data_IF_236317984560
#
_entry.id   IF_236317984560
#
_cell.length_a   1.000
_cell.length_b   1.000
_cell.length_c   1.000
_cell.angle_alpha   90.00
_cell.angle_beta   90.00
_cell.angle_gamma   90.00
#
_symmetry.space_group_name_H-M   'P 1'
#
loop_
_entity.id
_entity.type
_entity.pdbx_description
1 polymer ?
#
# COMPACT_ATOMS: atom_id res chain seq x y z
N UNK A 1 5.72 -5.56 -8.65
CA UNK A 1 4.04 -6.33 -8.38
C UNK A 1 3.72 -5.22 -7.45
N UNK A 2 1.77 -5.47 -7.94
CA UNK A 2 1.34 -4.37 -7.17
C UNK A 2 0.19 -5.06 -6.90
N UNK A 3 0.05 -5.02 -5.49
CA UNK A 3 -1.37 -5.54 -5.08
C UNK A 3 -2.30 -4.78 -4.52
N UNK A 4 -3.84 -4.98 -4.57
CA UNK A 4 -4.62 -4.57 -3.78
C UNK A 4 -5.76 -5.22 -2.67
N UNK A 5 -5.21 -4.77 -1.43
CA UNK A 5 -5.82 -5.55 0.03
C UNK A 5 -6.86 -4.60 0.14
N UNK A 6 -8.12 -5.14 0.41
CA UNK A 6 -9.33 -4.54 1.42
C UNK A 6 -8.69 -4.10 2.22
N UNK A 7 -8.72 -2.82 3.29
CA UNK A 7 -8.61 -2.90 4.71
C UNK A 7 -9.88 -2.37 5.80
N UNK A 8 -9.97 -2.30 7.16
CA UNK A 8 -11.09 -2.31 7.96
C UNK A 8 -11.04 -0.50 7.39
N UNK A 9 -11.08 0.10 7.04
CA UNK A 9 -10.50 1.40 6.87
C UNK A 9 -11.90 1.88 5.70
N UNK A 10 -12.32 0.34 4.87
CA UNK A 10 -13.04 0.46 3.71
C UNK A 10 -14.57 0.21 4.10
N UNK A 11 -14.87 0.07 5.22
CA UNK A 11 -15.87 0.35 5.85
C UNK A 11 -16.81 -1.14 5.88
N UNK A 12 -16.29 -1.67 4.83
CA UNK A 12 -17.91 -3.44 3.80
C UNK A 12 -16.45 -4.42 4.62
N UNK A 13 -17.46 -5.55 5.58
CA UNK A 13 -17.00 -6.51 5.75
C UNK A 13 -16.75 -6.37 7.29
N UNK A 14 -16.31 -7.57 7.44
CA UNK A 14 -15.61 -7.83 9.08
C UNK A 14 -13.96 -7.72 8.96
N UNK A 15 -13.46 -7.58 10.37
CA UNK A 15 -12.33 -7.08 10.69
C UNK A 15 -11.69 -8.06 9.23
N UNK A 16 -10.57 -7.24 8.71
CA UNK A 16 -9.45 -8.07 7.71
C UNK A 16 -7.68 -7.92 8.30
N UNK A 17 -7.42 -9.19 8.08
CA UNK A 17 -5.94 -9.62 8.57
C UNK A 17 -5.15 -8.52 7.90
N UNK A 18 -4.15 -7.91 9.16
CA UNK A 18 -3.38 -7.04 7.96
C UNK A 18 -2.02 -7.85 6.63
N UNK A 19 -1.89 -7.14 5.49
CA UNK A 19 -0.83 -8.14 4.68
C UNK A 19 -0.03 -8.17 5.37
N UNK A 20 0.72 -9.26 5.29
CA UNK A 20 1.73 -10.06 5.39
C UNK A 20 3.65 -9.21 5.16
N UNK A 21 2.86 -8.27 4.67
CA UNK A 21 4.30 -7.03 3.95
C UNK A 21 4.29 -6.32 5.30
N UNK A 22 5.47 -5.74 5.23
CA UNK A 22 6.17 -4.47 6.71
C UNK A 22 5.91 -3.65 6.36
N UNK A 23 5.49 -2.92 5.05
CA UNK A 23 5.10 -1.37 4.73
C UNK A 23 3.89 -1.50 3.80
N UNK A 24 3.56 -0.74 3.91
CA UNK A 24 2.24 -0.11 2.44
C UNK A 24 1.27 0.69 3.27
N UNK A 25 1.33 1.68 2.03
CA UNK A 25 -0.26 2.75 2.31
C UNK A 25 -1.49 2.42 2.34
N UNK A 26 -2.34 3.09 3.28
CA UNK A 26 -3.87 2.93 3.41
C UNK A 26 -4.18 4.20 2.92
N UNK A 27 -4.89 3.86 1.63
CA UNK A 27 -5.49 4.98 0.68
C UNK A 27 -6.83 4.84 0.64
N UNK A 28 -7.75 5.74 0.39
CA UNK A 28 -9.45 5.89 -0.03
C UNK A 28 -9.61 4.59 -1.10
N UNK A 29 -10.33 3.85 -1.41
CA UNK A 29 -10.27 2.78 -2.62
C UNK A 29 -10.89 3.50 -3.70
N UNK A 30 -11.30 4.80 -4.10
CA UNK A 30 -12.23 5.31 -4.78
C UNK A 30 -11.03 5.89 -5.73
N UNK A 31 -9.97 6.45 -4.96
CA UNK A 31 -8.48 7.37 -5.41
C UNK A 31 -7.52 6.10 -6.19
N UNK A 32 -7.51 5.05 -5.24
CA UNK A 32 -6.84 3.94 -5.32
C UNK A 32 -6.78 3.05 -6.46
N UNK A 33 -8.33 3.16 -7.26
CA UNK A 33 -9.36 2.70 -8.42
C UNK A 33 -8.38 3.33 -9.83
N UNK A 34 -8.81 4.66 -9.45
CA UNK A 34 -7.80 5.62 -10.51
C UNK A 34 -7.03 5.73 -10.90
N UNK A 35 -6.12 5.79 -9.65
CA UNK A 35 -4.82 5.82 -10.07
C UNK A 35 -4.28 4.36 -10.42
N UNK A 36 -4.76 3.46 -10.26
CA UNK A 36 -4.09 1.55 -10.75
C UNK A 36 -4.47 2.18 -11.91
N UNK A 37 -5.54 2.38 -12.72
CA UNK A 37 -5.88 2.58 -14.07
C UNK A 37 -5.06 3.95 -14.95
N UNK A 38 -5.11 4.99 -14.12
CA UNK A 38 -4.31 5.72 -15.15
C UNK A 38 -2.62 5.00 -15.23
N UNK A 39 -2.31 4.85 -13.92
CA UNK A 39 -0.74 3.87 -14.18
C UNK A 39 -0.67 3.07 -15.05
N UNK A 40 -2.06 1.78 -15.32
CA UNK A 40 -1.77 1.15 -16.74
C UNK A 40 -1.75 1.92 -17.97
N UNK A 41 -2.63 3.12 -17.71
CA UNK A 41 -2.64 3.68 -19.16
C UNK A 41 -1.40 4.56 -19.89
N UNK A 42 -0.70 5.14 -18.42
CA UNK A 42 0.63 5.76 -19.02
C UNK A 42 1.70 4.90 -18.95
N UNK A 43 1.77 3.91 -18.35
CA UNK A 43 2.84 2.36 -18.61
C UNK A 43 3.72 3.36 -16.99
N UNK A 44 3.49 4.28 -16.24
CA UNK A 44 4.36 4.67 -15.32
C UNK A 44 3.89 4.52 -13.88
N UNK A 45 4.53 4.49 -13.20
CA UNK A 45 4.08 4.30 -11.55
C UNK A 45 3.48 5.92 -11.33
N UNK A 46 2.41 5.82 -10.73
CA UNK A 46 1.70 7.30 -9.79
C UNK A 46 1.86 6.80 -8.40
N UNK A 47 2.11 7.17 -7.70
CA UNK A 47 2.26 7.44 -6.28
C UNK A 47 0.83 8.30 -5.60
N UNK A 48 0.27 7.89 -4.62
CA UNK A 48 -0.64 9.10 -3.87
C UNK A 48 -0.08 10.08 -3.62
N UNK A 49 -1.19 11.21 -3.57
CA UNK A 49 -0.91 12.45 -2.73
C UNK A 49 -0.92 12.49 -1.02
N UNK A 50 -0.08 13.06 -0.97
CA UNK A 50 -0.60 12.95 0.87
C UNK A 50 -1.65 12.92 1.39
N UNK A 51 -2.20 13.97 0.57
CA UNK A 51 -3.87 13.33 1.14
C UNK A 51 -4.61 12.37 1.17
N UNK A 52 -4.15 11.82 0.25
CA UNK A 52 -5.30 10.44 -0.09
C UNK A 52 -4.82 9.20 0.82
N UNK A 53 -3.66 9.46 1.64
CA UNK A 53 -2.85 8.43 2.63
C UNK A 53 -3.48 8.95 3.74
N UNK A 54 -4.60 7.63 4.30
CA UNK A 54 -5.36 7.99 5.43
C UNK A 54 -4.54 6.97 6.24
N UNK A 55 -3.49 6.14 6.36
CA UNK A 55 -1.97 5.44 7.30
C UNK A 55 -1.19 5.33 6.30
N UNK A 56 0.26 5.14 7.08
CA UNK A 56 1.83 4.57 6.01
C UNK A 56 1.69 3.30 6.96
N UNK A 57 2.50 2.72 7.04
CA UNK A 57 2.67 1.66 7.76
C UNK A 57 4.68 1.52 7.40
N UNK A 58 5.35 1.00 8.21
CA UNK A 58 6.63 1.11 7.73
C UNK A 58 7.44 2.16 7.14
N UNK A 59 8.16 2.15 6.50
CA UNK A 59 9.17 2.82 5.76
C UNK A 59 8.97 2.58 4.14
N UNK A 60 8.11 3.49 3.85
CA UNK A 60 7.22 3.00 2.28
C UNK A 60 8.35 3.84 1.42
N UNK A 61 8.78 3.01 0.03
CA UNK A 61 9.20 3.90 -0.77
C UNK A 61 8.82 3.27 -2.54
N UNK A 62 8.51 4.30 -3.04
CA UNK A 62 7.58 3.71 -4.33
C UNK A 62 7.06 2.20 -4.95
N UNK A 63 6.42 1.44 -3.67
CA UNK A 63 6.37 0.10 -3.52
C UNK A 63 7.22 -0.97 -3.19
N UNK A 64 8.66 -0.23 -2.42
CA UNK A 64 9.07 -1.15 -1.51
C UNK A 64 9.14 -1.21 -0.21
N UNK A 65 9.56 -1.74 0.50
CA UNK A 65 9.88 -1.27 1.98
C UNK A 65 11.19 -0.96 1.60
N UNK A 66 11.87 0.17 2.65
CA UNK A 66 12.98 0.15 2.99
C UNK A 66 13.30 0.25 4.24
N UNK A 67 14.50 -1.19 4.39
CA UNK A 67 14.91 -1.97 5.64
C UNK A 67 15.97 -1.38 5.91
N UNK A 68 15.95 -1.18 7.50
CA UNK A 68 17.15 -0.55 7.83
C UNK A 68 18.28 -1.86 7.58
N UNK A 69 20.01 -1.27 7.71
CA UNK A 69 20.92 -1.96 7.63
C UNK A 69 21.15 -2.95 8.17
N UNK A 70 20.48 -3.24 9.80
CA UNK A 70 20.66 -4.29 9.83
C UNK A 70 19.12 -5.34 9.86
N UNK A 71 18.88 -5.10 8.87
CA UNK A 71 17.78 -5.83 8.92
C UNK A 71 17.64 -7.56 8.50
N UNK A 72 17.06 -8.48 9.22
CA UNK A 72 17.34 -9.81 9.37
C UNK A 72 16.05 -10.39 9.21
N UNK A 73 15.23 -10.92 8.28
CA UNK A 73 14.54 -11.75 7.97
C UNK A 73 14.55 -12.78 9.22
N UNK A 74 13.34 -12.87 10.17
CA UNK A 74 13.37 -13.80 10.91
C UNK A 74 12.65 -14.71 10.36
N UNK A 75 13.15 -16.07 10.16
CA UNK A 75 13.08 -17.19 9.45
C UNK A 75 11.90 -17.76 10.26
N UNK A 76 10.77 -17.64 9.25
CA UNK A 76 9.33 -18.14 10.16
C UNK A 76 9.10 -19.97 10.50
#
# INVERSE_FOLDING_TARGET
>A
MRSRFLTDDSGVGNPHAPPAIDCYLVTRLDTLVRRVIDSQISGRRIEPDENEIIRSVGNYDAGKCILPADFKWQNG
#
